data_IF_112794799485
#
_entry.id   IF_112794799485
#
_cell.length_a   1.000
_cell.length_b   1.000
_cell.length_c   1.000
_cell.angle_alpha   90.00
_cell.angle_beta   90.00
_cell.angle_gamma   90.00
#
_symmetry.space_group_name_H-M   'P 1'
#
loop_
_entity.id
_entity.type
_entity.pdbx_description
1 polymer ?
#
# COMPACT_ATOMS: atom_id res chain seq x y z
N UNK A 1 9.97 16.37 40.09
CA UNK A 1 10.00 16.58 38.29
C UNK A 1 8.92 16.34 37.90
N UNK A 2 7.71 17.34 37.61
CA UNK A 2 6.43 16.78 36.92
C UNK A 2 6.70 17.32 35.46
N UNK A 3 7.48 17.95 34.61
CA UNK A 3 7.27 18.57 33.23
C UNK A 3 7.77 17.55 32.32
N UNK A 4 7.37 16.22 32.54
CA UNK A 4 7.57 14.87 31.47
C UNK A 4 5.88 14.53 31.23
N UNK A 5 5.17 14.77 31.94
CA UNK A 5 3.75 15.03 31.92
C UNK A 5 2.79 15.65 30.83
N UNK A 6 3.51 16.68 30.52
CA UNK A 6 2.17 18.09 29.84
C UNK A 6 2.35 17.88 28.34
N UNK A 7 3.69 17.41 28.02
CA UNK A 7 3.85 17.09 26.31
C UNK A 7 3.03 15.71 25.64
N UNK A 8 2.74 14.71 26.28
CA UNK A 8 1.89 13.62 25.43
C UNK A 8 0.87 14.09 25.29
N UNK A 9 0.78 15.24 23.56
CA UNK A 9 -1.25 14.76 23.08
C UNK A 9 -1.07 13.32 23.04
N UNK A 10 -1.92 13.00 23.56
CA UNK A 10 -2.92 11.68 23.35
C UNK A 10 -3.32 11.61 22.39
N UNK A 11 -3.94 12.12 21.55
CA UNK A 11 -4.93 12.71 20.81
C UNK A 11 -3.66 12.58 19.32
N UNK A 12 -2.59 13.02 19.51
CA UNK A 12 -1.58 12.93 18.48
C UNK A 12 -0.82 11.84 18.68
N UNK A 13 -1.15 11.18 19.32
CA UNK A 13 -0.55 9.64 19.51
C UNK A 13 -1.60 8.59 18.50
N UNK A 14 -2.70 8.62 19.50
CA UNK A 14 -3.65 7.58 19.24
C UNK A 14 -3.63 8.01 17.65
N UNK A 15 -4.19 9.40 16.98
CA UNK A 15 -3.56 9.45 15.20
C UNK A 15 -2.57 8.81 14.73
N UNK A 16 -1.32 8.87 15.16
CA UNK A 16 -0.50 8.37 14.60
C UNK A 16 -0.38 6.68 14.44
N UNK A 17 -0.96 6.21 15.78
CA UNK A 17 -1.00 4.49 15.68
C UNK A 17 -2.01 4.36 14.71
N UNK A 18 -3.00 4.55 14.75
CA UNK A 18 -4.31 4.28 13.69
C UNK A 18 -3.90 4.44 12.44
N UNK A 19 -3.58 5.85 11.80
CA UNK A 19 -3.19 5.92 10.59
C UNK A 19 -2.07 4.83 10.07
N UNK A 20 -0.63 5.29 11.26
CA UNK A 20 -0.14 3.56 10.57
C UNK A 20 -0.27 2.65 9.98
N UNK A 21 -1.41 2.16 11.15
CA UNK A 21 -1.91 0.78 11.18
C UNK A 21 -2.82 0.40 9.37
N UNK A 22 -3.69 1.70 9.50
CA UNK A 22 -4.70 1.55 8.10
C UNK A 22 -3.30 1.88 6.89
N UNK A 23 -2.48 2.96 7.11
CA UNK A 23 -1.34 2.53 5.87
C UNK A 23 -0.86 1.37 5.66
N UNK A 24 -0.16 0.46 6.51
CA UNK A 24 0.23 -0.32 6.69
C UNK A 24 -0.79 -1.45 5.91
N UNK A 25 -1.85 -1.78 6.51
CA UNK A 25 -2.67 -2.37 5.96
C UNK A 25 -3.23 -2.57 4.79
N UNK A 26 -3.05 -0.54 4.31
CA UNK A 26 -3.49 -0.20 2.82
C UNK A 26 -2.43 -0.91 1.82
N UNK A 27 -1.18 -0.67 2.13
CA UNK A 27 -0.29 -1.21 1.33
C UNK A 27 0.27 -2.65 1.25
N UNK A 28 -0.22 -3.55 1.99
CA UNK A 28 -0.42 -4.75 1.72
C UNK A 28 -1.15 -4.82 1.27
N UNK A 29 -2.72 -4.58 1.01
CA UNK A 29 -3.81 -5.02 0.03
C UNK A 29 -3.35 -4.56 -1.44
N UNK A 30 -2.23 -3.25 -1.59
CA UNK A 30 -2.53 -2.96 -2.72
C UNK A 30 -1.35 -4.05 -3.54
N UNK A 31 -0.30 -4.35 -2.75
CA UNK A 31 0.79 -5.48 -3.00
C UNK A 31 -0.12 -7.02 -2.76
N UNK A 32 -1.01 -7.50 -2.24
CA UNK A 32 -1.71 -8.58 -2.41
C UNK A 32 -2.40 -8.85 -3.66
N UNK A 33 -3.00 -7.21 -4.51
CA UNK A 33 -3.31 -7.54 -6.00
C UNK A 33 -2.24 -7.49 -6.72
N UNK A 34 -1.35 -7.15 -6.57
CA UNK A 34 0.09 -7.21 -7.55
C UNK A 34 0.44 -8.75 -7.89
N UNK A 35 0.38 -9.46 -6.36
CA UNK A 35 0.77 -10.63 -6.88
C UNK A 35 -0.41 -11.41 -7.18
N UNK A 36 -1.36 -11.28 -7.02
CA UNK A 36 -2.86 -11.88 -7.57
C UNK A 36 -2.70 -11.41 -8.93
N UNK A 37 -2.57 -10.32 -9.59
CA UNK A 37 -2.59 -10.19 -10.95
C UNK A 37 -1.34 -11.27 -11.55
N UNK A 38 -0.46 -10.76 -11.25
CA UNK A 38 0.53 -11.73 -11.78
C UNK A 38 0.88 -13.08 -11.50
N UNK A 39 0.01 -13.79 -10.54
CA UNK A 39 -0.02 -15.08 -10.96
C UNK A 39 -1.13 -15.57 -11.69
N UNK A 40 -2.50 -15.25 -11.81
CA UNK A 40 -3.35 -14.77 -12.55
C UNK A 40 -3.20 -14.93 -13.94
N UNK A 41 -2.38 -13.90 -14.39
CA UNK A 41 -2.13 -13.63 -15.49
C UNK A 41 -1.07 -14.56 -16.22
N UNK A 42 -0.10 -15.48 -15.40
CA UNK A 42 0.40 -16.33 -15.47
C UNK A 42 -0.71 -17.96 -16.16
N UNK A 43 -1.58 -18.08 -15.00
CA UNK A 43 -2.23 -19.11 -15.46
C UNK A 43 -3.40 -18.80 -16.37
N UNK A 44 -4.03 -17.89 -17.02
CA UNK A 44 -4.86 -17.26 -17.85
C UNK A 44 -4.15 -17.31 -19.22
N UNK A 45 -2.92 -17.22 -19.21
CA UNK A 45 -1.64 -17.55 -20.70
C UNK A 45 -1.68 -19.41 -20.97
N UNK A 46 -1.63 -19.95 -20.00
CA UNK A 46 -1.33 -21.35 -20.21
C UNK A 46 -2.99 -21.89 -20.57
N UNK A 47 -3.46 -21.08 -20.42
CA UNK A 47 -5.29 -21.72 -20.90
C UNK A 47 -5.59 -21.19 -22.47
N UNK A 48 -4.63 -20.52 -22.81
CA UNK A 48 -4.69 -19.74 -24.05
C UNK A 48 -6.07 -18.80 -23.91
N UNK A 49 -6.43 -18.42 -22.95
CA UNK A 49 -7.32 -17.22 -22.61
C UNK A 49 -6.77 -15.48 -22.69
N UNK A 50 -5.92 -15.13 -23.58
CA UNK A 50 -5.03 -13.85 -24.17
C UNK A 50 -5.97 -12.80 -23.41
N UNK A 51 -7.13 -12.72 -23.89
CA UNK A 51 -7.38 -11.18 -23.44
C UNK A 51 -7.86 -11.29 -21.83
N UNK A 52 -8.03 -12.42 -20.76
CA UNK A 52 -7.88 -12.68 -19.58
C UNK A 52 -6.74 -12.30 -18.75
N UNK A 53 -5.81 -12.88 -19.63
CA UNK A 53 -4.41 -12.92 -18.99
C UNK A 53 -3.84 -11.46 -19.15
N UNK A 54 -4.41 -10.66 -20.57
CA UNK A 54 -3.97 -9.28 -20.67
C UNK A 54 -4.65 -8.45 -19.15
N UNK A 55 -5.82 -8.48 -18.79
CA UNK A 55 -6.35 -8.12 -18.09
C UNK A 55 -5.74 -7.96 -16.37
N UNK A 56 -5.23 -9.23 -16.24
CA UNK A 56 -4.59 -9.50 -14.80
C UNK A 56 -3.19 -9.27 -14.90
N UNK A 57 -2.56 -8.96 -16.08
CA UNK A 57 -1.36 -8.08 -15.93
C UNK A 57 -1.10 -6.98 -15.99
N UNK A 58 -2.54 -6.50 -16.38
CA UNK A 58 -2.89 -4.95 -15.83
C UNK A 58 -2.84 -4.49 -14.81
N UNK A 59 -3.47 -5.19 -14.01
CA UNK A 59 -4.05 -5.36 -12.75
C UNK A 59 -2.83 -5.61 -11.58
N UNK A 60 -1.96 -6.38 -11.96
CA UNK A 60 -0.53 -6.68 -11.86
C UNK A 60 0.36 -4.86 -11.44
N UNK A 61 0.34 -4.76 -12.97
CA UNK A 61 0.78 -3.40 -13.02
C UNK A 61 0.39 -1.86 -12.04
N UNK A 62 -0.92 -2.20 -12.21
CA UNK A 62 -1.66 -1.11 -11.17
C UNK A 62 -1.58 -1.35 -9.65
N UNK A 63 -1.07 -2.46 -9.68
CA UNK A 63 -1.12 -2.58 -7.81
C UNK A 63 0.21 -1.99 -7.68
N UNK A 64 1.81 -2.24 -8.57
CA UNK A 64 2.37 -2.04 -8.50
C UNK A 64 3.04 -0.41 -8.25
N UNK A 65 2.46 0.09 -9.63
CA UNK A 65 2.36 1.47 -9.75
C UNK A 65 1.76 2.16 -8.42
N UNK A 66 0.80 1.71 -7.74
CA UNK A 66 -0.13 2.45 -6.37
C UNK A 66 0.81 1.76 -5.46
N UNK A 67 1.50 0.55 -5.48
CA UNK A 67 2.21 0.85 -4.19
C UNK A 67 3.64 1.50 -4.20
N UNK A 68 4.23 1.90 -5.09
CA UNK A 68 5.25 2.95 -5.58
C UNK A 68 4.61 4.55 -4.85
N UNK A 69 3.73 4.39 -5.89
CA UNK A 69 2.94 5.96 -5.65
C UNK A 69 2.47 6.00 -4.64
N UNK A 70 2.40 5.16 -3.30
CA UNK A 70 1.60 5.69 -1.98
C UNK A 70 3.56 5.76 -1.17
N UNK A 71 4.42 4.56 -1.66
CA UNK A 71 5.72 4.65 -0.92
C UNK A 71 6.18 6.68 -0.91
N UNK A 72 6.23 6.65 -2.14
CA UNK A 72 6.77 8.07 -2.92
C UNK A 72 5.66 9.38 -2.08
N UNK A 73 5.25 8.91 -1.73
CA UNK A 73 4.03 10.12 -1.39
C UNK A 73 4.24 9.90 0.38
N UNK A 74 4.63 9.34 0.94
CA UNK A 74 4.61 9.08 2.32
C UNK A 74 6.11 9.47 2.57
N UNK A 75 7.43 9.50 1.48
CA UNK A 75 8.21 10.04 1.44
C UNK A 75 8.05 11.61 1.23
N UNK A 76 7.67 12.22 0.22
CA UNK A 76 7.23 13.51 0.12
C UNK A 76 6.65 14.17 1.19
N UNK A 77 5.66 13.36 1.68
CA UNK A 77 4.89 13.96 3.20
C UNK A 77 5.89 14.48 3.89
N UNK A 78 6.82 13.29 4.32
CA UNK A 78 7.91 13.42 5.63
C UNK A 78 8.89 14.47 5.37
N UNK A 79 9.47 14.66 4.24
CA UNK A 79 10.09 15.71 3.33
C UNK A 79 9.77 16.58 3.23
N UNK A 80 8.65 17.38 2.88
CA UNK A 80 8.14 18.24 3.01
C UNK A 80 7.24 18.91 3.85
N UNK A 81 7.72 19.41 5.16
CA UNK A 81 7.18 19.90 6.54
C UNK A 81 5.97 21.29 6.27
#
# INVERSE_FOLDING_TARGET
MPVLLGFIDGQALWQTIWTGAVAGIGVCIIFAFTILGAARSTDMRLEDRAVAATLYAVLAVLGTLASFAVVIYAVVLITTK
#
